data_IF_655302072817
#
_entry.id   IF_655302072817
#
_cell.length_a   1.000
_cell.length_b   1.000
_cell.length_c   1.000
_cell.angle_alpha   90.00
_cell.angle_beta   90.00
_cell.angle_gamma   90.00
#
_symmetry.space_group_name_H-M   'P 1'
#
loop_
_entity.id
_entity.type
_entity.pdbx_description
1 polymer ?
#
# COMPACT_ATOMS: atom_id res chain seq x y z
N UNK A 1 -1.44 -2.27 17.80
CA UNK A 1 -2.54 -1.85 17.34
C UNK A 1 -3.57 -3.32 17.01
N UNK A 2 -5.14 -2.86 17.60
CA UNK A 2 -5.76 -4.37 16.88
C UNK A 2 -6.32 -4.00 15.56
N UNK A 3 -6.73 -4.78 14.92
CA UNK A 3 -7.17 -4.79 13.43
C UNK A 3 -8.52 -4.19 13.31
N UNK A 4 -8.53 -2.91 12.89
CA UNK A 4 -10.39 -2.46 13.00
C UNK A 4 -10.74 -2.13 11.40
N UNK A 5 -10.00 -2.64 10.37
CA UNK A 5 -10.74 -2.58 8.98
C UNK A 5 -10.42 -4.51 8.84
N UNK A 6 -11.47 -4.88 7.93
CA UNK A 6 -11.96 -5.94 7.19
C UNK A 6 -12.10 -5.64 5.75
N UNK A 7 -11.32 -6.07 4.86
CA UNK A 7 -12.00 -6.09 3.73
C UNK A 7 -13.54 -6.46 3.18
N UNK A 8 -13.66 -5.90 1.97
CA UNK A 8 -15.22 -6.40 1.77
C UNK A 8 -15.53 -7.74 1.71
N UNK A 9 -14.31 -8.29 1.21
CA UNK A 9 -14.08 -10.11 0.52
C UNK A 9 -13.99 -10.91 2.20
N UNK A 10 -13.72 -10.19 2.95
CA UNK A 10 -12.96 -10.88 4.11
C UNK A 10 -11.83 -11.90 3.91
N UNK A 11 -11.07 -11.06 2.74
CA UNK A 11 -9.74 -11.77 2.61
C UNK A 11 -8.83 -11.48 3.25
N UNK A 12 -9.01 -10.27 3.99
CA UNK A 12 -7.53 -9.50 4.77
C UNK A 12 -8.17 -8.87 5.76
N UNK A 13 -6.95 -8.37 6.57
CA UNK A 13 -7.78 -7.07 8.02
C UNK A 13 -6.12 -6.17 7.81
N UNK A 14 -6.45 -5.13 8.43
CA UNK A 14 -5.57 -4.12 8.95
C UNK A 14 -5.60 -3.47 10.52
N UNK A 15 -4.72 -2.53 11.01
CA UNK A 15 -4.94 -1.72 11.82
C UNK A 15 -4.95 -0.10 11.07
N UNK A 16 -6.08 0.54 10.73
CA UNK A 16 -6.67 1.24 10.46
C UNK A 16 -6.17 2.31 11.18
N UNK A 17 -4.90 3.93 10.81
CA UNK A 17 -4.74 4.80 11.18
C UNK A 17 -5.95 5.40 12.01
N UNK A 18 -6.06 6.20 13.04
CA UNK A 18 -6.60 6.95 13.95
C UNK A 18 -6.61 8.82 12.55
N UNK A 19 -8.45 8.85 12.42
CA UNK A 19 -8.60 9.78 11.15
C UNK A 19 -8.56 9.50 10.08
N UNK A 20 -8.12 7.94 9.73
CA UNK A 20 -8.36 7.77 7.88
C UNK A 20 -9.31 7.21 8.07
N UNK A 21 -10.45 7.37 6.60
CA UNK A 21 -11.40 6.41 6.70
C UNK A 21 -11.44 6.10 4.62
N UNK A 22 -12.19 5.14 5.08
CA UNK A 22 -12.26 4.45 3.37
C UNK A 22 -13.43 5.48 2.44
N UNK A 23 -12.87 5.26 1.33
CA UNK A 23 -13.97 5.91 0.27
C UNK A 23 -13.80 5.09 -1.21
N UNK A 24 -14.90 4.87 -1.52
CA UNK A 24 -15.19 4.23 -2.90
C UNK A 24 -14.23 4.51 -3.59
N UNK A 25 -13.60 3.10 -4.75
CA UNK A 25 -12.46 3.59 -5.60
C UNK A 25 -13.41 3.34 -7.29
N UNK A 26 -12.75 3.07 -8.03
CA UNK A 26 -13.82 2.51 -9.53
C UNK A 26 -13.27 1.27 -9.05
N UNK A 27 -11.83 0.76 -9.00
CA UNK A 27 -11.75 -1.28 -8.70
C UNK A 27 -12.21 -1.46 -7.52
N UNK A 28 -12.87 -2.42 -7.74
CA UNK A 28 -13.65 -3.37 -7.22
C UNK A 28 -12.65 -3.96 -6.18
N UNK A 29 -11.46 -4.51 -6.45
CA UNK A 29 -9.94 -4.90 -5.42
C UNK A 29 -9.35 -3.87 -4.85
N UNK A 30 -9.50 -2.86 -5.29
CA UNK A 30 -8.88 -1.59 -4.62
C UNK A 30 -10.04 -1.31 -3.01
N UNK A 31 -9.06 -0.68 -2.31
CA UNK A 31 -9.43 -0.20 -0.59
C UNK A 31 -9.12 0.92 -1.01
N UNK A 32 -9.51 2.03 -1.03
CA UNK A 32 -8.81 3.78 -0.65
C UNK A 32 -9.16 4.20 0.09
N UNK A 33 -8.19 5.19 0.87
CA UNK A 33 -8.53 5.55 2.31
C UNK A 33 -7.97 6.87 2.15
N UNK A 34 -8.37 7.75 3.08
CA UNK A 34 -7.56 9.53 2.99
C UNK A 34 -8.05 9.57 4.52
N UNK A 35 -7.07 11.04 4.99
CA UNK A 35 -7.02 11.19 6.44
C UNK A 35 -8.18 12.10 6.41
N UNK A 36 -9.28 11.87 6.75
CA UNK A 36 -10.61 12.22 6.67
C UNK A 36 -10.64 13.63 8.08
N UNK A 37 -9.69 14.11 9.15
CA UNK A 37 -9.47 14.74 9.74
C UNK A 37 -8.52 15.86 9.45
N UNK A 38 -7.91 15.56 8.43
CA UNK A 38 -6.61 16.62 8.32
C UNK A 38 -7.02 17.46 7.36
N UNK A 39 -6.87 19.09 7.20
CA UNK A 39 -7.11 19.67 6.01
C UNK A 39 -6.15 20.77 6.28
N UNK A 40 -4.98 21.03 5.26
CA UNK A 40 -5.57 20.23 3.57
C UNK A 40 -5.13 18.94 3.33
N UNK A 41 -5.73 18.04 2.15
CA UNK A 41 -5.66 17.10 1.96
C UNK A 41 -3.86 16.44 2.34
N UNK A 42 -3.90 15.76 2.59
CA UNK A 42 -2.49 14.97 3.14
C UNK A 42 -2.05 13.81 2.16
N UNK A 43 -2.72 13.45 1.52
CA UNK A 43 -2.98 12.00 0.40
C UNK A 43 -3.98 11.24 0.36
N UNK A 44 -4.23 9.98 -0.54
CA UNK A 44 -4.43 8.97 -0.67
C UNK A 44 -3.90 7.73 -0.57
N UNK A 45 -4.09 6.96 0.56
CA UNK A 45 -3.52 5.44 0.41
C UNK A 45 -4.56 4.63 -0.55
N UNK A 46 -3.94 3.48 -1.22
CA UNK A 46 -4.88 2.43 -1.79
C UNK A 46 -3.89 1.18 -1.32
N UNK A 47 -4.92 0.24 -1.09
CA UNK A 47 -4.34 -0.94 -1.48
C UNK A 47 -5.41 -2.07 -2.31
N UNK A 48 -4.69 -2.43 -3.04
CA UNK A 48 -5.22 -3.48 -3.98
C UNK A 48 -4.62 -4.92 -3.70
N UNK A 49 -5.92 -5.56 -3.44
CA UNK A 49 -5.31 -7.09 -2.90
C UNK A 49 -6.18 -7.92 -4.39
N UNK A 50 -4.94 -9.32 -4.96
CA UNK A 50 -4.80 -10.31 -5.76
C UNK A 50 -4.84 -11.11 -5.36
N UNK A 51 -5.12 -12.53 -5.43
CA UNK A 51 -4.89 -13.50 -5.15
C UNK A 51 -4.72 -14.92 -6.37
N UNK A 52 -2.97 -15.06 -6.76
CA UNK A 52 -3.24 -15.93 -8.31
C UNK A 52 -4.35 -17.26 -7.53
N UNK A 53 -4.67 -17.62 -8.60
CA UNK A 53 -5.18 -19.13 -8.58
C UNK A 53 -4.26 -20.23 -8.12
N UNK A 54 -5.07 -21.12 -7.02
CA UNK A 54 -4.21 -22.40 -6.51
C UNK A 54 -3.27 -22.95 -7.65
N UNK A 55 -1.95 -23.01 -7.61
CA UNK A 55 -0.94 -23.81 -8.79
C UNK A 55 -1.08 -25.69 -8.04
N UNK A 56 -0.93 -26.24 -9.51
CA UNK A 56 -0.45 -27.13 -8.92
C UNK A 56 1.38 -27.67 -8.18
N UNK A 57 2.11 -26.55 -7.91
CA UNK A 57 2.92 -26.51 -7.26
C UNK A 57 2.68 -25.68 -6.05
N UNK A 58 2.58 -26.19 -4.69
CA UNK A 58 2.74 -25.48 -3.48
C UNK A 58 3.40 -25.00 -2.76
N UNK A 59 5.01 -25.72 -3.34
CA UNK A 59 6.01 -24.78 -2.55
C UNK A 59 6.47 -23.56 -3.03
N UNK A 60 5.74 -22.81 -4.39
CA UNK A 60 6.42 -21.87 -5.24
C UNK A 60 5.40 -20.44 -4.05
N UNK A 61 6.28 -19.48 -4.04
CA UNK A 61 5.97 -17.94 -3.18
C UNK A 61 5.79 -17.19 -4.42
N UNK A 62 4.56 -16.87 -5.01
CA UNK A 62 4.59 -15.78 -5.97
C UNK A 62 4.32 -14.97 -5.77
N UNK A 63 4.22 -14.60 -4.55
CA UNK A 63 4.57 -13.18 -4.09
C UNK A 63 5.75 -12.88 -4.14
N UNK A 64 6.63 -13.55 -3.49
CA UNK A 64 7.96 -13.64 -3.43
C UNK A 64 8.76 -13.07 -4.60
N UNK A 65 8.42 -13.79 -5.44
CA UNK A 65 8.16 -13.77 -7.24
C UNK A 65 8.03 -12.34 -7.70
N UNK A 66 7.13 -12.18 -7.38
CA UNK A 66 6.90 -10.91 -7.82
C UNK A 66 7.16 -9.48 -7.40
N UNK A 67 7.60 -9.75 -5.35
CA UNK A 67 8.51 -8.70 -5.45
C UNK A 67 9.53 -8.55 -5.64
N UNK A 68 10.28 -9.43 -6.03
CA UNK A 68 11.69 -9.64 -6.69
C UNK A 68 11.92 -8.36 -7.46
N UNK A 69 10.50 -9.29 -9.03
CA UNK A 69 10.92 -8.50 -10.03
C UNK A 69 10.41 -7.25 -9.87
N UNK A 70 9.52 -6.89 -9.27
CA UNK A 70 9.14 -5.56 -8.47
C UNK A 70 10.31 -4.44 -7.88
N UNK A 71 11.37 -5.08 -7.17
CA UNK A 71 12.59 -4.64 -6.70
C UNK A 71 13.56 -4.33 -7.93
N UNK A 72 13.46 -5.29 -8.88
CA UNK A 72 14.33 -5.37 -10.23
C UNK A 72 14.49 -4.47 -11.28
N UNK A 73 12.75 -4.50 -11.23
CA UNK A 73 12.38 -3.43 -12.72
C UNK A 73 12.12 -2.10 -12.11
N UNK A 74 11.35 -1.65 -11.14
CA UNK A 74 11.15 -0.10 -10.73
C UNK A 74 12.54 0.17 -10.50
N UNK A 75 12.97 1.64 -11.24
CA UNK A 75 14.05 2.58 -10.62
C UNK A 75 13.76 2.99 -9.30
N UNK A 76 15.08 2.68 -8.07
CA UNK A 76 15.21 2.86 -7.04
C UNK A 76 14.63 2.14 -5.97
N UNK A 77 14.48 1.06 -6.74
CA UNK A 77 13.18 -0.40 -5.99
C UNK A 77 14.53 -0.85 -5.04
N UNK A 78 13.57 -1.03 -3.73
CA UNK A 78 14.53 -1.18 -2.76
C UNK A 78 13.55 -2.54 -1.90
N UNK A 79 14.31 -3.61 -1.18
CA UNK A 79 13.83 -4.53 -0.07
C UNK A 79 14.02 -3.77 1.18
N UNK A 80 13.06 -4.06 1.59
CA UNK A 80 12.44 -3.22 2.90
C UNK A 80 11.27 -4.36 3.98
N UNK A 81 10.96 -4.06 5.03
CA UNK A 81 10.32 -5.23 6.14
C UNK A 81 9.41 -4.20 6.64
N UNK A 82 8.36 -4.51 6.34
CA UNK A 82 7.09 -3.48 7.20
C UNK A 82 6.36 -5.09 8.14
N UNK A 83 6.46 -5.04 9.21
CA UNK A 83 5.75 -5.51 9.98
C UNK A 83 6.25 -7.38 9.90
N UNK A 84 5.39 -8.41 9.14
CA UNK A 84 6.18 -9.81 9.26
C UNK A 84 6.23 -10.31 7.31
N UNK A 85 5.66 -8.93 6.66
CA UNK A 85 5.92 -9.22 5.31
C UNK A 85 7.45 -8.18 4.56
N UNK A 86 8.63 -8.84 3.77
CA UNK A 86 8.75 -8.34 3.08
C UNK A 86 8.44 -7.32 2.34
N UNK A 87 8.74 -6.33 1.91
CA UNK A 87 8.38 -5.34 0.39
C UNK A 87 9.06 -4.85 -0.84
N UNK A 88 8.86 -4.98 -1.81
CA UNK A 88 9.59 -3.73 -2.84
C UNK A 88 8.65 -2.45 -2.62
N UNK A 89 9.83 -2.00 -2.51
CA UNK A 89 9.40 0.11 -2.02
C UNK A 89 10.27 0.85 -2.94
N UNK A 90 9.39 1.54 -3.54
CA UNK A 90 9.76 2.95 -4.57
C UNK A 90 9.16 4.10 -4.99
N UNK A 91 9.32 5.17 -5.54
CA UNK A 91 8.42 6.07 -5.70
C UNK A 91 8.30 6.77 -7.12
N UNK A 92 7.31 6.95 -7.62
CA UNK A 92 7.11 7.53 -9.23
C UNK A 92 6.81 9.06 -8.93
N UNK A 93 7.46 10.06 -9.92
CA UNK A 93 7.08 11.53 -9.75
C UNK A 93 6.05 11.57 -11.04
N UNK A 94 4.70 12.24 -11.12
CA UNK A 94 4.32 11.84 -12.00
C UNK A 94 3.57 13.80 -12.09
N UNK A 95 3.13 14.13 -13.20
CA UNK A 95 2.41 15.48 -13.10
C UNK A 95 1.11 14.84 -13.79
N UNK A 96 0.00 15.44 -13.17
CA UNK A 96 -1.54 15.40 -13.41
C UNK A 96 -2.26 17.02 -13.54
N UNK A 97 -3.24 17.30 -14.71
CA UNK A 97 -3.14 18.72 -14.72
C UNK A 97 -2.32 19.58 -14.27
N UNK A 98 -1.20 19.63 -14.76
CA UNK A 98 0.07 20.68 -14.41
C UNK A 98 0.51 20.56 -12.72
N UNK A 99 -0.14 19.49 -12.20
CA UNK A 99 0.32 19.32 -10.55
C UNK A 99 1.00 18.22 -10.11
N UNK A 100 2.33 18.46 -9.87
CA UNK A 100 3.33 17.15 -9.11
C UNK A 100 3.06 16.74 -8.20
N UNK A 101 2.57 15.70 -8.31
CA UNK A 101 2.94 14.41 -7.60
C UNK A 101 4.01 13.16 -7.25
N UNK A 102 3.21 13.02 -6.18
CA UNK A 102 4.27 11.81 -5.76
C UNK A 102 3.28 10.40 -5.56
N UNK A 103 4.03 9.47 -6.02
CA UNK A 103 3.02 7.52 -5.67
C UNK A 103 4.42 7.30 -4.80
N UNK A 104 4.24 7.13 -3.74
CA UNK A 104 4.93 6.11 -2.82
C UNK A 104 4.52 3.96 -3.47
N UNK A 105 5.06 3.07 -3.50
CA UNK A 105 4.57 2.42 -3.88
C UNK A 105 5.47 1.24 -2.43
N UNK A 106 4.23 0.26 -1.90
CA UNK A 106 4.70 -0.94 -1.62
C UNK A 106 4.37 -2.50 -1.47
N UNK A 107 4.70 -2.78 -2.47
CA UNK A 107 4.39 -4.35 -3.14
C UNK A 107 4.77 -5.66 -2.30
N UNK A 108 3.73 -6.18 -1.30
CA UNK A 108 3.93 -7.11 -0.37
C UNK A 108 3.10 -8.33 -0.62
N UNK A 109 3.22 -8.89 0.25
CA UNK A 109 2.79 -10.73 0.15
C UNK A 109 2.67 -11.85 0.69
N UNK A 110 2.67 -12.77 0.56
CA UNK A 110 2.74 -14.25 1.03
C UNK A 110 1.94 -15.60 0.16
N UNK A 111 2.77 -16.45 -0.52
CA UNK A 111 2.28 -17.15 -1.18
C UNK A 111 1.40 -16.86 -2.48
N UNK A 112 0.13 -17.37 -2.35
CA UNK A 112 -0.63 -16.48 -3.90
C UNK A 112 -1.38 -14.94 -3.53
N UNK A 113 -1.13 -14.57 -2.18
CA UNK A 113 -1.46 -13.31 -1.56
C UNK A 113 -0.64 -12.27 -1.84
N UNK A 114 -0.78 -11.10 -2.93
CA UNK A 114 -0.43 -9.99 -3.31
C UNK A 114 -1.00 -8.57 -2.53
N UNK A 115 -0.41 -7.90 -2.25
CA UNK A 115 -1.38 -6.43 -1.88
C UNK A 115 -0.36 -5.42 -2.27
N UNK A 116 -0.44 -4.58 -3.72
CA UNK A 116 -0.15 -3.48 -3.83
C UNK A 116 -0.48 -2.16 -3.36
N UNK A 117 0.28 -1.80 -2.57
CA UNK A 117 -0.16 -0.25 -1.79
C UNK A 117 0.95 0.72 -2.19
N UNK A 118 -0.31 1.58 -2.48
CA UNK A 118 -0.07 3.19 -2.80
C UNK A 118 -0.21 3.98 -1.84
N UNK A 119 0.16 5.19 -1.88
CA UNK A 119 0.09 6.05 -1.39
C UNK A 119 0.55 7.58 -2.30
N UNK A 120 -0.24 8.23 -2.53
CA UNK A 120 -0.22 9.53 -3.32
C UNK A 120 -0.11 10.81 -2.77
N UNK A 121 0.58 11.96 -2.89
CA UNK A 121 0.63 13.18 -2.19
C UNK A 121 0.98 13.76 -3.60
N UNK A 122 0.47 15.69 -3.10
CA UNK A 122 1.34 16.51 -3.71
C UNK A 122 2.79 16.74 -3.99
N UNK A 123 3.71 16.77 -4.58
CA UNK A 123 5.10 16.57 -4.42
C UNK A 123 5.21 17.81 -3.66
N UNK A 124 4.48 19.37 -3.55
CA UNK A 124 4.99 20.39 -2.50
C UNK A 124 4.74 19.87 -1.11
N UNK A 125 4.08 18.54 -0.75
CA UNK A 125 3.90 18.25 0.67
C UNK A 125 5.07 17.38 1.15
N UNK A 126 5.66 16.75 0.42
CA UNK A 126 6.91 16.18 0.33
C UNK A 126 8.05 16.52 1.76
N UNK A 127 8.36 17.75 1.71
CA UNK A 127 8.60 18.51 2.43
C UNK A 127 8.29 19.40 3.83
N UNK A 128 6.81 18.77 3.80
CA UNK A 128 6.02 19.13 4.82
C UNK A 128 6.26 17.85 6.28
N UNK A 129 6.25 18.22 7.72
CA UNK A 129 6.15 17.40 8.56
C UNK A 129 5.16 16.53 8.61
N UNK A 130 4.02 17.08 7.88
CA UNK A 130 2.77 16.17 7.97
C UNK A 130 3.20 15.09 6.93
N UNK A 131 3.69 15.28 6.13
CA UNK A 131 4.52 14.11 5.05
C UNK A 131 4.86 12.97 5.83
N UNK A 132 6.11 13.32 6.63
CA UNK A 132 6.56 11.95 7.60
C UNK A 132 5.71 11.36 8.62
N UNK A 133 4.62 11.99 8.88
CA UNK A 133 3.65 11.48 9.75
C UNK A 133 2.69 10.71 9.04
N UNK A 134 2.19 11.03 7.99
CA UNK A 134 1.39 10.29 7.47
C UNK A 134 2.06 8.90 6.65
N UNK A 135 3.03 8.88 6.21
CA UNK A 135 4.20 8.12 5.77
C UNK A 135 4.00 6.84 7.17
N UNK A 136 4.57 7.27 8.14
CA UNK A 136 4.48 6.61 9.27
C UNK A 136 3.38 5.93 9.27
N UNK A 137 2.25 6.95 9.19
CA UNK A 137 0.93 5.72 9.02
C UNK A 137 0.59 5.14 8.64
N UNK A 138 0.98 5.04 6.92
CA UNK A 138 0.58 4.00 6.05
C UNK A 138 1.59 3.24 5.95
N UNK A 139 2.99 3.36 6.47
CA UNK A 139 3.62 2.14 6.66
C UNK A 139 3.11 1.09 7.96
N UNK A 140 2.38 1.43 8.99
CA UNK A 140 2.16 0.93 9.64
C UNK A 140 0.82 0.32 9.64
N UNK A 141 -0.16 0.94 8.79
CA UNK A 141 -1.01 0.41 8.18
C UNK A 141 -0.70 -1.25 7.43
N UNK A 142 0.23 -0.58 6.16
CA UNK A 142 0.70 -1.85 5.88
C UNK A 142 1.27 -3.07 6.51
N UNK A 143 2.26 -2.83 7.54
CA UNK A 143 2.62 -3.61 8.66
C UNK A 143 1.95 -4.60 9.18
N UNK A 144 0.46 -3.88 9.33
CA UNK A 144 -0.33 -4.28 10.20
C UNK A 144 -1.27 -5.49 9.33
N UNK A 145 -1.35 -5.54 8.18
CA UNK A 145 -2.11 -6.22 7.27
C UNK A 145 -1.96 -8.00 7.51
N UNK A 146 -3.05 -8.81 8.12
CA UNK A 146 -3.52 -9.86 7.61
C UNK A 146 -3.88 -10.46 7.05
N UNK A 147 -3.69 -11.56 6.22
CA UNK A 147 -4.12 -12.58 5.36
C UNK A 147 -5.03 -12.99 6.33
N UNK A 148 -6.38 -13.46 5.90
CA UNK A 148 -7.94 -14.26 6.62
C UNK A 148 -8.00 -15.77 5.59
#
# INVERSE_FOLDING_TARGET
MENNYISRDGSFSFALADGWAEYDDDDEATHAFWHATESPWTGNLRITAFRWPDTTNPDVDRAAEYITSEIEENEGGQSIRLGNYNCAHYQKESVQDGEGHITYYWITGKNNDIFICTFTIDSAQKFLPVHETELTAVQNMIASIQII
#
